data_IF_200904903418
#
_entry.id   IF_200904903418
#
_cell.length_a   1.000
_cell.length_b   1.000
_cell.length_c   1.000
_cell.angle_alpha   90.00
_cell.angle_beta   90.00
_cell.angle_gamma   90.00
#
_symmetry.space_group_name_H-M   'P 1'
#
loop_
_entity.id
_entity.type
_entity.pdbx_description
1 polymer ?
#
# COMPACT_ATOMS: atom_id res chain seq x y z
N UNK A 1 -1.24 -9.76 -1.93
CA UNK A 1 -0.36 -8.48 -1.69
C UNK A 1 -1.20 -7.43 -0.09
N UNK A 2 -0.28 -6.97 0.50
CA UNK A 2 -1.06 -6.78 1.80
C UNK A 2 -1.90 -5.73 1.94
N UNK A 3 -2.95 -5.38 1.83
CA UNK A 3 -3.87 -4.53 1.06
C UNK A 3 -3.86 -2.91 2.04
N UNK A 4 -2.86 -3.27 3.00
CA UNK A 4 -2.53 -1.93 4.23
C UNK A 4 -1.45 -1.70 3.44
N UNK A 5 -0.06 -2.63 2.44
CA UNK A 5 1.08 -1.73 2.06
C UNK A 5 0.81 -1.41 0.74
N UNK A 6 -0.36 -1.83 0.12
CA UNK A 6 -0.73 -1.42 -1.20
C UNK A 6 -1.88 0.24 -0.98
N UNK A 7 -2.63 0.25 0.19
CA UNK A 7 -2.96 1.67 0.80
C UNK A 7 -1.81 2.45 0.65
N UNK A 8 -0.83 2.03 1.91
CA UNK A 8 0.26 2.98 2.43
C UNK A 8 1.04 3.45 0.64
N UNK A 9 1.01 2.45 -0.02
CA UNK A 9 1.82 3.15 -1.10
C UNK A 9 0.91 3.63 -2.55
N UNK A 10 0.06 3.42 -2.90
CA UNK A 10 -0.75 4.08 -3.50
C UNK A 10 -0.82 5.92 -2.70
N UNK A 11 -1.16 5.85 -1.41
CA UNK A 11 -1.00 7.04 -0.70
C UNK A 11 0.13 7.75 -1.45
N UNK A 12 0.87 7.85 -0.80
CA UNK A 12 2.77 8.08 -1.15
C UNK A 12 2.61 8.42 -2.58
N UNK A 13 2.20 7.59 -3.66
CA UNK A 13 2.67 8.18 -4.91
C UNK A 13 1.82 9.30 -4.86
N UNK A 14 0.90 9.34 -4.61
CA UNK A 14 -0.21 10.30 -4.96
C UNK A 14 0.18 11.61 -3.99
N UNK A 15 0.92 11.67 -3.09
CA UNK A 15 1.56 12.77 -2.61
C UNK A 15 2.86 13.50 -3.19
N UNK A 16 3.45 12.25 -4.07
CA UNK A 16 4.56 12.80 -4.61
C UNK A 16 4.44 13.33 -5.66
N UNK A 17 3.50 12.74 -6.51
CA UNK A 17 3.00 13.39 -8.01
C UNK A 17 2.15 14.75 -7.82
N UNK A 18 1.29 14.85 -6.97
CA UNK A 18 0.55 15.86 -6.38
C UNK A 18 1.53 17.12 -6.13
N UNK A 19 2.79 17.27 -5.49
CA UNK A 19 3.58 17.89 -5.21
C UNK A 19 5.18 18.06 -6.20
N UNK A 20 5.10 17.28 -7.74
CA UNK A 20 6.07 17.43 -8.59
C UNK A 20 6.91 18.43 -8.54
N UNK A 21 6.86 19.40 -8.40
CA UNK A 21 7.17 20.86 -8.74
C UNK A 21 8.20 21.26 -6.51
N UNK A 22 7.75 20.34 -5.62
CA UNK A 22 8.79 20.63 -4.53
C UNK A 22 9.87 19.77 -4.84
N UNK A 23 10.94 20.18 -3.99
CA UNK A 23 12.28 19.81 -3.64
C UNK A 23 12.06 18.32 -3.46
N UNK A 24 12.75 17.34 -3.67
CA UNK A 24 12.55 16.11 -3.76
C UNK A 24 12.94 15.44 -2.49
N UNK A 25 14.05 15.86 -1.60
CA UNK A 25 14.59 15.31 -0.36
C UNK A 25 13.83 16.23 0.38
N UNK A 26 13.06 17.17 0.55
CA UNK A 26 12.02 17.68 1.24
C UNK A 26 10.85 16.78 1.84
N UNK A 27 10.48 16.81 0.30
CA UNK A 27 8.81 15.71 -0.07
C UNK A 27 9.49 14.61 0.91
N UNK A 28 10.31 13.88 0.16
CA UNK A 28 10.99 12.35 1.46
C UNK A 28 10.57 12.81 2.46
N UNK A 29 11.46 13.76 3.24
CA UNK A 29 11.60 13.81 4.53
C UNK A 29 10.00 14.03 5.05
N UNK A 30 9.19 14.68 4.36
CA UNK A 30 7.76 15.35 4.90
C UNK A 30 6.75 13.94 4.66
N UNK A 31 6.98 13.08 3.94
CA UNK A 31 6.34 11.58 3.73
C UNK A 31 6.60 11.28 4.60
N UNK A 32 7.99 10.79 4.74
CA UNK A 32 8.55 9.78 5.76
C UNK A 32 8.31 10.36 7.35
N UNK A 33 7.79 11.55 7.62
CA UNK A 33 7.66 12.28 8.81
C UNK A 33 6.02 11.71 9.02
N UNK A 34 5.52 11.17 8.20
CA UNK A 34 3.51 11.25 7.67
C UNK A 34 3.70 9.52 9.03
N UNK A 35 4.75 9.26 8.69
CA UNK A 35 4.91 7.61 9.42
C UNK A 35 4.13 6.18 9.35
N UNK A 36 3.75 5.36 8.15
CA UNK A 36 2.51 4.39 7.70
C UNK A 36 1.53 4.92 7.83
N UNK A 37 0.91 6.22 8.36
CA UNK A 37 -0.29 6.36 8.67
C UNK A 37 -1.22 6.55 7.72
N UNK A 38 -2.28 5.88 7.69
CA UNK A 38 -3.11 5.83 6.59
C UNK A 38 -4.06 6.92 6.31
N UNK A 39 -4.65 8.00 7.52
CA UNK A 39 -5.31 8.84 7.72
C UNK A 39 -4.21 10.13 7.41
N UNK A 40 -2.33 10.27 7.67
CA UNK A 40 -1.84 10.98 8.04
C UNK A 40 -1.48 11.31 6.29
N UNK A 41 -1.36 9.82 5.69
CA UNK A 41 -1.26 9.90 4.34
C UNK A 41 -2.08 10.17 3.55
N UNK A 42 -3.54 10.11 3.78
CA UNK A 42 -4.46 10.66 3.25
C UNK A 42 -4.98 12.13 3.29
N UNK A 43 -4.83 12.48 4.29
CA UNK A 43 -4.99 14.22 4.58
C UNK A 43 -3.71 14.81 3.68
N UNK A 44 -2.62 14.22 3.28
CA UNK A 44 -1.43 14.75 2.51
C UNK A 44 -1.82 14.65 1.17
N UNK A 45 -2.25 13.83 0.78
CA UNK A 45 -1.88 13.25 -0.63
C UNK A 45 -3.16 14.48 -1.54
N UNK A 46 -2.94 14.76 -2.89
CA UNK A 46 -2.90 16.12 -3.03
C UNK A 46 -3.39 15.79 -4.63
N UNK A 47 -2.91 14.70 -5.38
CA UNK A 47 -2.60 14.61 -6.77
C UNK A 47 -4.19 14.72 -7.94
N UNK A 48 -5.66 14.65 -6.80
CA UNK A 48 -6.41 14.76 -7.24
C UNK A 48 -7.71 15.59 -6.25
N UNK A 49 -7.92 16.50 -6.73
CA UNK A 49 -9.02 17.69 -6.24
C UNK A 49 -10.01 16.93 -5.59
N UNK A 50 -10.30 16.14 -6.21
CA UNK A 50 -11.52 14.94 -5.29
C UNK A 50 -11.01 14.06 -4.36
N UNK A 51 -11.26 15.20 -3.12
CA UNK A 51 -11.09 14.45 -1.91
C UNK A 51 -11.51 12.96 -1.15
N UNK A 52 -12.87 12.44 -2.24
CA UNK A 52 -13.76 11.48 -1.40
C UNK A 52 -13.20 10.22 -1.29
N UNK A 53 -12.38 9.50 -2.34
CA UNK A 53 -11.57 8.52 -2.14
C UNK A 53 -10.36 8.47 -1.24
N UNK A 54 -9.85 9.14 -0.97
CA UNK A 54 -8.49 9.53 0.30
C UNK A 54 -9.94 9.54 1.77
N UNK A 55 -10.46 10.21 1.69
CA UNK A 55 -11.89 10.24 3.01
C UNK A 55 -11.92 9.08 3.03
N UNK A 56 -12.78 8.12 2.28
CA UNK A 56 -13.20 6.68 2.44
C UNK A 56 -12.04 5.78 2.71
N UNK A 57 -10.91 5.47 1.98
CA UNK A 57 -9.92 4.89 2.12
C UNK A 57 -9.75 4.92 3.62
N UNK A 58 -9.02 6.45 4.33
CA UNK A 58 -9.15 6.57 5.92
C UNK A 58 -9.89 6.39 7.03
N UNK A 59 -11.26 6.61 6.28
CA UNK A 59 -12.51 5.97 7.11
C UNK A 59 -12.38 4.88 7.48
N UNK A 60 -11.92 3.47 6.38
CA UNK A 60 -12.12 2.43 6.55
C UNK A 60 -11.04 2.03 7.53
N UNK A 61 -9.93 2.23 7.00
CA UNK A 61 -8.15 1.98 8.07
C UNK A 61 -8.53 2.43 9.46
N UNK A 62 -9.21 3.61 9.73
CA UNK A 62 -9.22 4.36 11.15
C UNK A 62 -10.07 3.05 11.91
N UNK A 63 -10.74 2.67 11.84
CA UNK A 63 -11.73 1.86 12.22
C UNK A 63 -10.36 0.31 12.59
N UNK A 64 -9.92 0.17 11.95
CA UNK A 64 -8.74 -0.62 12.54
C UNK A 64 -8.51 -0.32 13.93
N UNK A 65 -8.50 -0.81 14.94
CA UNK A 65 -8.11 -0.64 16.41
C UNK A 65 -6.24 -1.32 16.25
N UNK A 66 -5.11 -0.76 16.32
CA UNK A 66 -3.38 -1.24 15.98
C UNK A 66 -3.60 -2.29 16.51
N UNK A 67 -4.60 -3.27 17.33
CA UNK A 67 -4.94 -4.57 17.72
C UNK A 67 -4.98 -5.87 17.40
N UNK A 68 -5.85 -5.06 16.08
CA UNK A 68 -7.12 -6.24 14.83
C UNK A 68 -5.94 -5.97 13.54
N UNK A 69 -5.01 -6.10 13.54
CA UNK A 69 -3.82 -6.18 12.26
C UNK A 69 -3.51 -7.58 12.03
N UNK A 70 -3.60 -8.30 13.13
CA UNK A 70 -3.84 -10.09 13.53
C UNK A 70 -5.05 -10.93 13.61
N UNK A 71 -4.83 -11.52 12.47
CA UNK A 71 -6.27 -12.56 12.19
C UNK A 71 -6.62 -12.62 13.73
N UNK A 72 -8.67 -13.00 13.72
CA UNK A 72 -8.87 -13.74 14.89
C UNK A 72 -8.50 -15.17 15.45
N UNK A 73 -7.29 -15.78 14.64
CA UNK A 73 -6.51 -16.91 14.98
C UNK A 73 -5.19 -16.86 15.95
N UNK A 74 -4.75 -15.30 16.14
CA UNK A 74 -3.68 -14.98 16.38
C UNK A 74 -4.89 -14.12 17.54
N UNK A 75 -5.99 -13.90 17.61
CA UNK A 75 -7.25 -13.09 18.81
C UNK A 75 -6.74 -13.92 20.08
N UNK A 76 -7.23 -15.23 19.68
CA UNK A 76 -7.70 -16.29 20.47
C UNK A 76 -6.34 -16.79 21.04
N UNK A 77 -5.25 -16.44 20.39
CA UNK A 77 -4.05 -17.24 21.01
C UNK A 77 -3.26 -16.05 21.60
N UNK A 78 -3.22 -14.70 21.88
CA UNK A 78 -3.06 -13.66 22.41
C UNK A 78 -3.99 -13.29 23.90
N UNK A 79 -5.18 -13.29 23.48
CA UNK A 79 -6.52 -13.29 24.46
C UNK A 79 -7.36 -13.74 24.77
N UNK A 80 -6.94 -15.35 25.37
CA UNK A 80 -8.05 -16.33 25.21
C UNK A 80 -8.48 -15.72 26.70
N UNK A 81 -10.39 -15.66 26.14
CA UNK A 81 -11.07 -15.92 27.28
C UNK A 81 -12.26 -14.69 27.40
N UNK A 82 -12.06 -13.63 26.37
CA UNK A 82 -12.68 -11.93 25.81
C UNK A 82 -13.92 -12.53 25.43
N UNK A 83 -14.14 -13.64 24.63
CA UNK A 83 -15.11 -13.90 23.77
C UNK A 83 -17.04 -13.60 24.36
N UNK A 84 -17.14 -12.58 23.00
CA UNK A 84 -18.59 -11.72 23.18
C UNK A 84 -19.02 -11.66 22.30
N UNK A 85 -20.53 -10.67 22.20
CA UNK A 85 -21.41 -10.11 21.22
C UNK A 85 -20.44 -8.54 20.12
N UNK A 86 -20.14 -8.45 21.26
CA UNK A 86 -18.94 -6.98 20.82
C UNK A 86 -17.73 -7.41 19.54
N UNK A 87 -17.38 -8.25 20.01
CA UNK A 87 -16.29 -9.45 18.75
C UNK A 87 -16.76 -9.61 17.73
N UNK A 88 -17.86 -9.55 17.11
CA UNK A 88 -18.81 -10.01 16.04
C UNK A 88 -18.29 -8.79 15.21
N UNK A 89 -19.28 -7.53 16.20
CA UNK A 89 -18.91 -6.36 15.56
C UNK A 89 -17.86 -5.92 15.44
N UNK A 90 -16.39 -6.36 15.64
CA UNK A 90 -15.03 -6.00 15.24
C UNK A 90 -14.44 -6.54 14.51
N UNK A 91 -14.87 -7.55 14.33
CA UNK A 91 -14.46 -9.10 13.03
C UNK A 91 -14.83 -8.18 11.86
N UNK A 92 -16.11 -7.49 11.41
CA UNK A 92 -16.34 -7.00 10.40
C UNK A 92 -15.63 -5.57 10.27
N UNK A 93 -14.72 -5.29 10.77
CA UNK A 93 -14.21 -4.19 10.65
C UNK A 93 -12.21 -4.97 11.12
N UNK A 94 -12.00 -5.69 10.39
CA UNK A 94 -10.75 -5.96 10.01
C UNK A 94 -10.38 -6.89 9.03
N UNK A 95 -9.35 -6.72 8.68
CA UNK A 95 -8.06 -7.64 7.18
C UNK A 95 -8.52 -9.24 6.90
N UNK A 96 -9.33 -9.48 8.16
CA UNK A 96 -9.71 -10.49 8.19
C UNK A 96 -11.05 -11.26 7.70
N UNK A 97 -12.02 -10.06 7.74
CA UNK A 97 -13.20 -10.12 6.94
C UNK A 97 -13.32 -9.84 5.55
N UNK A 98 -13.94 -11.09 4.83
CA UNK A 98 -13.75 -10.91 3.22
C UNK A 98 -14.28 -9.46 2.45
N UNK A 99 -15.43 -9.02 2.99
CA UNK A 99 -16.51 -8.04 3.13
C UNK A 99 -15.53 -7.17 3.20
N UNK A 100 -14.90 -6.82 4.05
CA UNK A 100 -14.34 -5.18 4.32
C UNK A 100 -13.12 -5.49 3.52
N UNK A 101 -12.18 -6.33 3.56
CA UNK A 101 -11.09 -6.73 2.13
C UNK A 101 -11.16 -6.21 0.88
N UNK A 102 -12.09 -7.04 0.48
CA UNK A 102 -13.05 -6.48 -1.03
C UNK A 102 -13.43 -4.91 -1.17
N UNK A 103 -13.56 -4.35 -0.24
CA UNK A 103 -13.78 -2.81 -0.12
C UNK A 103 -13.00 -2.04 0.22
N UNK A 104 -11.82 -2.31 0.81
CA UNK A 104 -10.48 -2.30 0.86
C UNK A 104 -9.97 -1.75 -0.42
N UNK A 105 -9.81 -3.19 -0.79
CA UNK A 105 -9.22 -3.45 -2.67
C UNK A 105 -9.59 -2.57 -3.47
N UNK A 106 -11.29 -1.96 -3.43
CA UNK A 106 -11.77 -1.67 -4.41
C UNK A 106 -11.44 -0.31 -3.80
N UNK A 107 -11.45 0.28 -2.63
CA UNK A 107 -10.75 1.78 -2.68
C UNK A 107 -9.29 1.88 -2.79
N UNK A 108 -8.54 1.14 -2.79
CA UNK A 108 -7.08 1.19 -3.42
C UNK A 108 -6.82 0.95 -4.88
N UNK A 109 -8.04 0.21 -5.68
CA UNK A 109 -7.52 0.41 -7.20
C UNK A 109 -8.20 1.52 -7.35
N UNK A 110 -9.18 2.10 -7.28
CA UNK A 110 -9.65 3.02 -7.37
C UNK A 110 -8.98 3.81 -7.28
N UNK A 111 -7.72 4.23 -6.47
CA UNK A 111 -6.45 5.44 -6.06
C UNK A 111 -5.51 4.86 -7.23
N UNK A 112 -5.57 3.75 -7.61
CA UNK A 112 -4.46 2.99 -8.32
C UNK A 112 -4.87 3.70 -9.85
N UNK A 113 -6.60 3.19 -10.10
CA UNK A 113 -6.74 3.66 -11.54
C UNK A 113 -6.57 5.49 -11.86
N UNK A 114 -6.83 6.34 -10.50
CA UNK A 114 -6.84 7.78 -11.02
C UNK A 114 -4.82 7.88 -11.12
N UNK A 115 -3.76 6.99 -10.90
CA UNK A 115 -2.65 7.40 -11.28
C UNK A 115 -1.99 6.98 -12.49
N UNK A 116 -2.84 6.12 -13.12
CA UNK A 116 -3.03 5.16 -14.59
C UNK A 116 -2.67 5.64 -15.38
N UNK A 117 -3.24 7.11 -15.47
CA UNK A 117 -2.69 7.98 -16.59
C UNK A 117 -1.02 8.32 -16.74
N UNK A 118 -0.24 8.55 -15.23
CA UNK A 118 1.00 8.57 -15.27
C UNK A 118 1.90 7.78 -14.76
N UNK A 119 1.50 6.87 -14.40
CA UNK A 119 2.20 5.25 -14.01
C UNK A 119 2.27 4.38 -15.74
N UNK A 120 1.10 5.09 -16.62
CA UNK A 120 1.77 3.66 -17.92
C UNK A 120 1.95 4.81 -18.81
N UNK A 121 2.43 6.54 -18.44
CA UNK A 121 3.51 7.10 -19.48
C UNK A 121 4.71 5.94 -19.64
N UNK A 122 5.25 5.55 -20.22
CA UNK A 122 6.67 4.57 -20.14
C UNK A 122 7.62 5.38 -19.46
N UNK A 123 7.79 4.76 -18.54
CA UNK A 123 9.10 5.28 -17.55
C UNK A 123 9.70 4.32 -18.13
N UNK A 124 10.59 5.11 -19.53
CA UNK A 124 11.95 4.18 -19.51
C UNK A 124 12.96 4.39 -18.21
N UNK A 125 12.53 3.44 -17.37
CA UNK A 125 13.36 3.52 -15.96
C UNK A 125 14.99 2.95 -16.51
N UNK A 126 14.95 2.19 -17.53
CA UNK A 126 16.13 1.13 -18.02
C UNK A 126 16.32 0.32 -16.98
N UNK A 127 15.23 -0.03 -16.44
CA UNK A 127 14.36 -1.36 -15.48
C UNK A 127 14.89 -2.98 -16.53
N UNK A 128 14.35 -2.40 -17.87
CA UNK A 128 14.56 -3.78 -18.91
C UNK A 128 15.64 -3.95 -19.57
N UNK A 129 16.76 -2.85 -19.29
CA UNK A 129 18.23 -3.06 -19.78
C UNK A 129 18.44 -3.36 -18.49
N UNK A 130 18.64 -3.13 -17.28
CA UNK A 130 19.60 -3.91 -16.11
C UNK A 130 18.87 -5.54 -15.94
N UNK A 131 17.32 -6.13 -16.55
CA UNK A 131 16.95 -7.01 -16.41
C UNK A 131 17.17 -7.88 -17.45
N UNK A 132 17.43 -7.36 -18.79
CA UNK A 132 18.00 -7.87 -19.88
C UNK A 132 19.32 -8.43 -19.75
N UNK A 133 20.25 -7.36 -19.02
CA UNK A 133 21.96 -7.48 -18.45
C UNK A 133 21.85 -8.20 -17.52
N UNK A 134 20.85 -8.83 -16.79
CA UNK A 134 21.02 -10.00 -15.72
C UNK A 134 20.68 -11.43 -16.39
N UNK A 135 19.68 -11.24 -17.18
CA UNK A 135 19.74 -12.44 -17.89
C UNK A 135 20.68 -12.67 -18.91
N UNK A 136 21.58 -11.87 -19.86
CA UNK A 136 22.47 -12.10 -20.18
C UNK A 136 23.84 -12.28 -19.43
N UNK A 137 23.57 -12.20 -18.12
CA UNK A 137 24.87 -12.56 -17.02
C UNK A 137 24.68 -14.19 -16.66
N UNK A 138 23.53 -14.80 -16.59
CA UNK A 138 23.01 -15.79 -16.16
C UNK A 138 23.09 -16.60 -17.24
N UNK A 139 22.62 -16.34 -18.58
CA UNK A 139 23.24 -17.02 -19.84
C UNK A 139 24.63 -17.42 -19.77
N UNK A 140 25.60 -15.96 -19.92
CA UNK A 140 26.84 -16.28 -19.75
C UNK A 140 27.77 -16.98 -18.66
N UNK A 141 27.07 -16.97 -17.91
CA UNK A 141 27.45 -18.15 -16.50
C UNK A 141 27.43 -19.38 -16.69
N UNK A 142 25.98 -19.89 -17.76
CA UNK A 142 25.28 -21.25 -17.37
C UNK A 142 26.31 -21.78 -18.82
N UNK A 143 26.77 -20.82 -20.13
CA UNK A 143 27.37 -21.50 -21.35
C UNK A 143 29.02 -21.47 -20.92
N UNK A 144 29.27 -20.45 -19.78
CA UNK A 144 30.67 -20.80 -19.35
C UNK A 144 30.97 -21.90 -18.44
N UNK A 145 30.21 -22.63 -17.99
CA UNK A 145 30.19 -23.81 -16.58
C UNK A 145 30.33 -23.46 -15.52
N UNK A 146 30.68 -21.77 -15.45
CA UNK A 146 30.97 -21.72 -14.05
C UNK A 146 31.01 -22.09 -12.53
N UNK A 147 29.28 -22.47 -12.82
CA UNK A 147 29.14 -23.18 -11.88
C UNK A 147 27.93 -24.40 -11.87
N UNK A 148 28.86 -25.55 -10.98
CA UNK A 148 28.37 -26.77 -11.51
C UNK A 148 27.42 -27.32 -10.82
#
# INVERSE_FOLDING_TARGET
MDVLLAAECVLKAHIFLGKSQTEPLALYREVRGLRHGIRSLADRADYSDDREPYNALSARFDQLSVNLRYSLDMWETFFPGLGGEEQVARYDNTVANTRWREAAVAEVQHLVEMLSGELTGEVDCGIDDEFRQMVEMAEFVREAKIIR
#
